data_IF_101754735325
#
_entry.id   IF_101754735325
#
_cell.length_a   1.000
_cell.length_b   1.000
_cell.length_c   1.000
_cell.angle_alpha   90.00
_cell.angle_beta   90.00
_cell.angle_gamma   90.00
#
_symmetry.space_group_name_H-M   'P 1'
#
loop_
_entity.id
_entity.type
_entity.pdbx_description
1 polymer ?
#
# COMPACT_ATOMS: atom_id res chain seq x y z
N UNK A 1 -1.34 -22.55 12.22
CA UNK A 1 -1.85 -21.45 12.75
C UNK A 1 -2.60 -20.70 12.14
N UNK A 2 -4.49 -21.07 12.10
CA UNK A 2 -5.31 -20.50 11.40
C UNK A 2 -5.65 -18.85 11.19
N UNK A 3 -5.06 -18.84 10.04
CA UNK A 3 -6.04 -17.68 9.13
C UNK A 3 -7.18 -16.98 10.09
N UNK A 4 -6.98 -16.00 11.37
CA UNK A 4 -7.97 -15.33 11.10
C UNK A 4 -7.74 -14.33 9.95
N UNK A 5 -9.15 -13.83 9.01
CA UNK A 5 -9.18 -13.29 8.03
C UNK A 5 -9.11 -11.93 8.56
N UNK A 6 -7.56 -11.07 8.29
CA UNK A 6 -7.62 -9.93 8.86
C UNK A 6 -8.34 -9.33 7.93
N UNK A 7 -9.55 -8.55 7.98
CA UNK A 7 -10.15 -7.40 7.18
C UNK A 7 -8.80 -6.62 6.56
N UNK A 8 -7.30 -7.07 6.53
CA UNK A 8 -6.50 -6.13 6.12
C UNK A 8 -6.15 -6.07 4.66
N UNK A 9 -6.00 -4.91 4.01
CA UNK A 9 -4.95 -5.29 2.83
C UNK A 9 -3.89 -5.81 2.51
N UNK A 10 -3.56 -6.80 1.93
CA UNK A 10 -2.31 -7.44 1.34
C UNK A 10 -1.40 -6.34 0.66
N UNK A 11 -0.60 -5.99 1.07
CA UNK A 11 0.35 -5.20 0.05
C UNK A 11 1.47 -5.44 -0.22
N UNK A 12 2.41 -5.41 -1.37
CA UNK A 12 3.93 -5.48 -1.27
C UNK A 12 4.31 -4.51 -0.62
N UNK A 13 5.74 -4.52 -1.15
CA UNK A 13 6.95 -3.62 -0.34
C UNK A 13 6.61 -2.48 -0.75
N UNK A 14 6.08 -2.05 -2.13
CA UNK A 14 5.85 -0.69 -2.88
C UNK A 14 4.36 -0.14 -2.54
N UNK A 15 3.60 -0.69 -1.29
CA UNK A 15 2.37 -0.32 -1.15
C UNK A 15 0.71 -1.21 -2.67
N UNK A 16 1.25 -2.05 -3.29
CA UNK A 16 0.63 -2.08 -4.41
C UNK A 16 -0.11 -2.98 -3.59
N UNK A 17 -1.35 -3.10 -3.77
CA UNK A 17 -2.60 -4.40 -3.78
C UNK A 17 -2.55 -5.37 -5.06
N UNK A 18 -3.18 -6.30 -5.03
CA UNK A 18 -3.85 -7.74 -5.45
C UNK A 18 -4.24 -6.87 -7.15
N UNK A 19 -4.46 -5.55 -7.21
CA UNK A 19 -5.14 -4.97 -8.02
C UNK A 19 -4.61 -3.68 -8.80
N UNK A 20 -4.25 -3.77 -9.56
CA UNK A 20 -3.23 -2.80 -10.83
C UNK A 20 -3.82 -1.49 -10.39
N UNK A 21 -2.94 -0.31 -10.45
CA UNK A 21 -2.93 0.94 -9.80
C UNK A 21 -3.81 1.33 -8.38
N UNK A 22 -4.16 -0.04 -8.01
CA UNK A 22 -4.46 0.40 -6.42
C UNK A 22 -4.09 0.01 -5.73
N UNK A 23 -3.83 0.86 -4.55
CA UNK A 23 -2.51 1.23 -3.85
C UNK A 23 -3.37 1.23 -2.15
N UNK A 24 -2.70 0.53 -1.05
CA UNK A 24 -2.80 1.35 -0.05
C UNK A 24 -2.08 1.25 1.13
N UNK A 25 -2.12 1.79 2.33
CA UNK A 25 -0.99 2.41 3.11
C UNK A 25 -1.69 2.91 4.59
N UNK A 26 -1.10 2.54 5.68
CA UNK A 26 -1.77 2.50 7.13
C UNK A 26 -2.06 1.72 7.73
N UNK A 27 -3.06 1.86 8.54
CA UNK A 27 -3.39 0.67 9.53
C UNK A 27 -4.29 -0.49 8.79
N UNK A 28 -4.63 0.14 7.74
CA UNK A 28 -6.16 -0.97 7.01
C UNK A 28 -5.22 -2.08 6.18
N UNK A 29 -3.83 -2.26 5.72
CA UNK A 29 -2.77 -2.94 5.29
C UNK A 29 -2.22 -4.33 6.21
N UNK A 30 -1.63 -4.96 5.66
CA UNK A 30 -1.10 -5.78 6.34
C UNK A 30 0.34 -5.33 6.94
N UNK A 31 0.72 -4.17 7.38
CA UNK A 31 1.65 -3.44 7.72
C UNK A 31 1.25 -4.14 9.53
N UNK A 32 2.52 -4.36 10.07
CA UNK A 32 2.30 -5.15 11.53
C UNK A 32 2.27 -3.83 12.18
N UNK A 33 2.77 -2.55 12.18
CA UNK A 33 3.14 -1.39 13.00
C UNK A 33 2.36 -0.49 12.80
N UNK A 34 1.00 -0.25 13.48
CA UNK A 34 -0.14 0.46 13.42
C UNK A 34 0.23 1.64 14.23
N UNK A 35 1.14 2.52 13.84
CA UNK A 35 1.05 4.26 14.55
C UNK A 35 1.28 5.09 13.54
N UNK A 36 1.08 5.84 13.69
CA UNK A 36 0.56 7.68 13.32
C UNK A 36 1.86 7.68 12.05
N UNK A 37 3.35 8.02 12.78
CA UNK A 37 4.42 7.89 12.26
C UNK A 37 4.91 6.83 10.73
N UNK A 38 3.87 5.71 10.68
CA UNK A 38 4.95 4.78 10.18
C UNK A 38 3.13 4.96 9.30
N UNK A 39 2.21 5.18 9.28
CA UNK A 39 0.85 4.84 8.23
C UNK A 39 1.70 6.41 7.65
N UNK A 40 2.07 7.07 8.16
CA UNK A 40 2.95 8.45 7.18
C UNK A 40 3.78 8.10 6.18
N UNK A 41 4.62 7.51 6.63
CA UNK A 41 5.53 6.57 5.76
C UNK A 41 5.46 5.49 4.86
N UNK A 42 4.50 4.53 5.08
CA UNK A 42 3.16 4.03 3.59
C UNK A 42 2.79 4.74 3.05
N UNK A 43 2.16 5.96 3.59
CA UNK A 43 1.19 6.67 2.71
C UNK A 43 2.70 7.46 2.10
N UNK A 44 3.34 8.23 1.68
CA UNK A 44 4.52 8.50 1.30
C UNK A 44 4.88 7.27 0.00
N UNK A 45 4.89 6.45 0.61
CA UNK A 45 5.44 4.91 -0.22
C UNK A 45 4.66 4.76 -1.16
N UNK A 46 3.37 4.74 -0.97
CA UNK A 46 2.06 4.08 -1.82
C UNK A 46 1.87 5.51 -2.87
N UNK A 47 2.30 7.19 -2.82
CA UNK A 47 2.04 8.03 -2.99
C UNK A 47 3.72 8.13 -4.10
N UNK A 48 4.72 7.67 -4.11
CA UNK A 48 5.57 7.25 -5.15
C UNK A 48 5.09 6.05 -5.51
N UNK A 49 4.59 5.46 -5.54
CA UNK A 49 4.28 4.17 -6.59
C UNK A 49 3.07 4.73 -7.32
N UNK A 50 2.11 5.29 -6.84
CA UNK A 50 1.58 5.89 -7.59
C UNK A 50 1.33 7.40 -8.52
N UNK A 51 2.46 7.92 -8.45
CA UNK A 51 2.94 8.87 -8.99
C UNK A 51 4.45 7.93 -10.41
N UNK A 52 4.58 7.02 -10.17
CA UNK A 52 5.13 5.95 -11.21
C UNK A 52 4.39 5.41 -11.85
N UNK A 53 3.53 4.96 -11.63
CA UNK A 53 2.30 4.41 -12.23
C UNK A 53 1.54 5.31 -13.26
N UNK A 54 1.17 6.50 -12.61
CA UNK A 54 0.56 7.55 -13.93
C UNK A 54 1.29 7.99 -14.80
N UNK A 55 2.75 8.03 -14.47
CA UNK A 55 3.68 8.41 -15.35
C UNK A 55 3.73 7.44 -16.88
N UNK A 56 3.91 5.84 -16.25
CA UNK A 56 3.65 5.30 -17.05
C UNK A 56 2.38 4.85 -18.31
N UNK A 57 1.50 5.01 -17.26
CA UNK A 57 0.12 5.94 -18.32
C UNK A 57 0.08 6.36 -18.96
N UNK A 58 0.70 7.70 -18.69
CA UNK A 58 0.71 8.68 -19.60
C UNK A 58 1.62 9.36 -20.56
N UNK A 59 2.57 7.79 -20.67
CA UNK A 59 3.59 7.94 -22.03
C UNK A 59 4.44 9.01 -21.87
N UNK A 60 4.57 9.66 -20.89
CA UNK A 60 5.75 10.66 -20.36
C UNK A 60 7.06 10.02 -19.83
#
# INVERSE_FOLDING_TARGET
MNSFETLEIVIDRRNHTSKEGIFAAGDVTDVIEKQVIIAAGEGAKALLGVDEYLNRKRGT
#
